data_IF_805393251469
#
_entry.id   IF_805393251469
#
_cell.length_a   1.000
_cell.length_b   1.000
_cell.length_c   1.000
_cell.angle_alpha   90.00
_cell.angle_beta   90.00
_cell.angle_gamma   90.00
#
_symmetry.space_group_name_H-M   'P 1'
#
loop_
_entity.id
_entity.type
_entity.pdbx_description
1 polymer ?
#
# COMPACT_ATOMS: atom_id res chain seq x y z
N UNK A 1 9.03 11.11 18.36
CA UNK A 1 7.85 10.68 18.22
C UNK A 1 7.23 9.43 17.15
N UNK A 2 8.30 10.09 16.06
CA UNK A 2 7.68 8.83 14.73
C UNK A 2 7.21 7.58 14.98
N UNK A 3 8.50 7.36 15.48
CA UNK A 3 8.39 5.65 15.83
C UNK A 3 7.36 4.93 16.16
N UNK A 4 6.54 5.44 17.23
CA UNK A 4 5.76 5.49 18.35
C UNK A 4 4.27 5.53 17.51
N UNK A 5 4.01 6.38 16.69
CA UNK A 5 2.96 6.65 16.13
C UNK A 5 2.68 6.04 14.67
N UNK A 6 1.14 6.02 14.60
CA UNK A 6 0.73 5.67 12.81
C UNK A 6 0.39 7.42 12.70
N UNK A 7 0.55 6.71 11.16
CA UNK A 7 -0.33 8.00 10.62
C UNK A 7 -1.44 7.20 9.41
N UNK A 8 -2.67 8.07 9.41
CA UNK A 8 -3.01 7.78 7.71
C UNK A 8 -2.68 8.60 6.52
N UNK A 9 -2.56 7.54 5.69
CA UNK A 9 -1.66 8.67 4.19
C UNK A 9 -2.37 7.86 3.15
N UNK A 10 -3.01 9.16 2.43
CA UNK A 10 -3.92 8.81 0.99
C UNK A 10 -2.85 8.35 0.07
N UNK A 11 -3.38 7.65 -0.54
CA UNK A 11 -2.19 7.25 -1.93
C UNK A 11 -3.13 6.73 -3.16
N UNK A 12 -2.89 7.47 -3.90
CA UNK A 12 -3.95 7.84 -5.49
C UNK A 12 -3.34 7.35 -6.49
N UNK A 13 -3.63 6.15 -7.20
CA UNK A 13 -3.42 5.53 -8.60
C UNK A 13 -3.55 5.65 -9.85
N UNK A 14 -2.95 6.36 -11.01
CA UNK A 14 -3.32 6.18 -11.63
C UNK A 14 -3.19 5.69 -13.25
N UNK A 15 -3.84 5.30 -14.16
CA UNK A 15 -3.29 4.85 -15.30
C UNK A 15 -2.45 5.85 -16.67
N UNK A 16 -1.76 5.74 -17.23
CA UNK A 16 -1.49 6.77 -18.34
C UNK A 16 -1.11 5.92 -19.53
N UNK A 17 -0.99 6.40 -21.17
CA UNK A 17 -0.28 5.51 -21.83
C UNK A 17 1.05 5.37 -21.86
N UNK A 18 2.00 4.42 -21.80
CA UNK A 18 3.60 4.03 -21.70
C UNK A 18 3.67 4.89 -22.62
N UNK A 19 5.11 5.91 -22.83
CA UNK A 19 6.05 6.50 -23.40
C UNK A 19 6.12 5.50 -24.55
N UNK A 20 6.63 4.12 -24.44
CA UNK A 20 7.33 3.06 -25.19
C UNK A 20 6.25 1.90 -24.99
N UNK A 21 5.60 1.47 -25.84
CA UNK A 21 4.68 0.42 -26.37
C UNK A 21 5.41 -1.00 -25.74
N UNK A 22 4.79 -1.59 -24.84
CA UNK A 22 5.06 -3.06 -23.76
C UNK A 22 6.13 -2.58 -22.88
N UNK A 23 6.83 -1.91 -22.62
CA UNK A 23 7.34 -1.04 -21.92
C UNK A 23 6.86 -0.34 -20.80
N UNK A 24 5.46 -0.67 -20.19
CA UNK A 24 4.77 -0.13 -19.09
C UNK A 24 5.44 -0.25 -17.78
N UNK A 25 5.80 0.47 -16.41
CA UNK A 25 5.83 0.58 -16.09
C UNK A 25 5.09 0.83 -14.57
N UNK A 26 5.53 0.81 -13.16
CA UNK A 26 4.96 1.53 -12.03
C UNK A 26 5.62 2.10 -11.49
N UNK A 27 5.19 3.80 -11.61
CA UNK A 27 6.22 5.00 -11.04
C UNK A 27 5.45 5.47 -9.81
N UNK A 28 5.88 5.54 -8.61
CA UNK A 28 5.85 5.51 -7.56
C UNK A 28 6.73 6.98 -6.67
N UNK A 29 5.75 8.07 -6.31
CA UNK A 29 6.24 9.64 -5.89
C UNK A 29 5.51 9.72 -4.70
N UNK A 30 6.39 10.77 -3.96
CA UNK A 30 6.56 10.85 -2.91
C UNK A 30 8.11 10.43 -1.92
N UNK A 31 8.44 10.84 -0.55
CA UNK A 31 9.51 10.41 0.37
C UNK A 31 9.06 9.09 0.71
N UNK A 32 10.05 8.23 0.02
CA UNK A 32 10.18 6.54 0.00
C UNK A 32 11.19 6.56 0.34
N UNK A 33 11.40 6.12 1.72
CA UNK A 33 12.78 5.23 2.06
C UNK A 33 13.18 4.16 0.93
N UNK A 34 14.43 3.81 1.48
CA UNK A 34 15.05 2.52 0.24
C UNK A 34 14.14 1.32 0.43
N UNK A 35 13.59 0.64 1.72
CA UNK A 35 12.79 -0.08 1.84
C UNK A 35 11.84 -0.28 0.75
N UNK A 36 11.01 1.05 0.85
CA UNK A 36 9.47 1.05 0.50
C UNK A 36 9.81 1.25 -1.07
N UNK A 37 11.05 1.51 -1.88
CA UNK A 37 11.06 1.68 -3.12
C UNK A 37 11.36 0.08 -3.66
N UNK A 38 12.18 -0.85 -2.90
CA UNK A 38 12.32 -1.90 -2.93
C UNK A 38 10.98 -2.62 -3.14
N UNK A 39 9.84 -2.22 -2.51
CA UNK A 39 8.98 -3.17 -2.35
C UNK A 39 7.85 -3.16 -3.66
N UNK A 40 8.27 -1.86 -4.74
CA UNK A 40 7.60 -1.52 -5.77
C UNK A 40 8.05 -2.78 -6.61
N UNK A 41 9.27 -3.05 -6.53
CA UNK A 41 9.24 -3.98 -7.29
C UNK A 41 8.63 -5.27 -7.29
N UNK A 42 8.45 -5.72 -5.99
CA UNK A 42 7.83 -6.97 -5.95
C UNK A 42 6.18 -6.85 -6.34
N UNK A 43 5.74 -5.56 -5.99
CA UNK A 43 4.31 -5.21 -6.56
C UNK A 43 4.39 -5.37 -8.03
N UNK A 44 5.40 -4.88 -8.56
CA UNK A 44 5.05 -4.54 -9.81
C UNK A 44 5.09 -6.45 -10.79
N UNK A 45 5.53 -7.29 -9.85
CA UNK A 45 5.65 -8.96 -10.20
C UNK A 45 4.43 -9.43 -9.90
N UNK A 46 3.66 -9.14 -8.87
CA UNK A 46 2.20 -9.40 -8.27
C UNK A 46 1.33 -8.72 -9.26
N UNK A 47 1.42 -7.51 -9.83
CA UNK A 47 0.21 -7.19 -10.36
C UNK A 47 0.46 -7.58 -11.74
N UNK A 48 1.25 -7.85 -12.47
CA UNK A 48 1.48 -8.77 -13.80
C UNK A 48 1.25 -9.99 -13.67
N UNK A 49 0.89 -10.60 -12.44
CA UNK A 49 0.52 -12.08 -12.36
C UNK A 49 -1.29 -12.16 -12.37
N UNK A 50 -1.53 -11.19 -11.51
CA UNK A 50 -3.08 -11.50 -11.00
C UNK A 50 -4.19 -10.60 -11.51
N UNK A 51 -3.35 -9.45 -12.93
CA UNK A 51 -4.00 -8.57 -13.11
C UNK A 51 -4.87 -9.43 -14.63
N UNK A 52 -6.16 -8.66 -14.98
CA UNK A 52 -6.32 -9.47 -16.07
C UNK A 52 -6.13 -8.45 -17.43
N UNK A 53 -6.22 -7.50 -17.09
CA UNK A 53 -5.74 -6.08 -17.89
C UNK A 53 -4.61 -6.23 -18.51
N UNK A 54 -3.92 -5.99 -19.20
CA UNK A 54 -2.79 -6.13 -20.26
C UNK A 54 -2.13 -4.69 -19.64
N UNK A 55 -1.25 -4.30 -18.78
CA UNK A 55 -0.90 -3.22 -17.93
C UNK A 55 0.71 -2.98 -18.70
N UNK A 56 1.30 -3.76 -19.79
CA UNK A 56 2.25 -3.08 -20.91
C UNK A 56 2.42 -1.85 -21.48
N UNK A 57 1.31 -1.34 -21.69
CA UNK A 57 1.09 -0.94 -22.89
C UNK A 57 0.72 0.92 -21.68
N UNK A 58 0.92 0.72 -20.74
CA UNK A 58 0.58 1.87 -19.48
C UNK A 58 2.29 1.77 -18.59
N UNK A 59 1.41 3.34 -18.29
CA UNK A 59 2.13 3.37 -16.83
C UNK A 59 1.19 3.64 -15.84
N UNK A 60 1.75 3.11 -14.67
CA UNK A 60 0.60 3.69 -13.54
C UNK A 60 1.37 4.12 -12.25
N UNK A 61 0.91 5.42 -12.55
CA UNK A 61 1.30 6.21 -11.25
C UNK A 61 0.85 6.17 -10.03
N UNK A 62 1.88 6.14 -9.01
CA UNK A 62 1.14 5.96 -7.64
C UNK A 62 1.67 7.18 -6.79
N UNK A 63 1.26 7.57 -6.13
CA UNK A 63 1.76 8.67 -5.43
C UNK A 63 0.88 8.63 -3.58
N UNK A 64 1.69 8.67 -2.91
CA UNK A 64 2.00 9.29 -1.51
C UNK A 64 1.36 10.46 -1.00
N UNK A 65 0.04 10.83 -1.00
CA UNK A 65 -0.56 12.16 -0.48
C UNK A 65 0.06 12.72 0.89
N UNK A 66 0.64 13.86 1.13
CA UNK A 66 1.02 14.43 2.59
C UNK A 66 1.90 13.80 2.72
N UNK A 67 3.09 13.21 2.26
CA UNK A 67 4.48 12.20 2.85
C UNK A 67 5.38 13.04 3.62
N UNK A 68 4.52 14.09 4.78
CA UNK A 68 5.77 14.98 4.98
C UNK A 68 7.03 14.37 5.57
N UNK A 69 7.01 13.18 6.06
CA UNK A 69 8.23 12.83 6.97
C UNK A 69 8.70 11.18 6.64
N UNK A 70 7.87 10.96 4.92
CA UNK A 70 8.64 10.45 4.44
C UNK A 70 7.90 8.67 4.25
N UNK A 71 8.20 7.77 3.37
CA UNK A 71 7.71 6.02 3.59
C UNK A 71 8.62 5.48 3.85
N UNK A 72 8.87 4.72 4.90
CA UNK A 72 9.95 4.19 5.63
C UNK A 72 9.04 2.23 5.66
N UNK A 73 10.15 1.56 5.19
CA UNK A 73 9.89 0.27 5.28
C UNK A 73 9.03 -0.38 4.13
N UNK A 74 8.19 -1.60 4.24
CA UNK A 74 7.06 -2.18 3.36
C UNK A 74 5.54 -2.03 3.73
N UNK A 75 5.33 -1.80 4.71
CA UNK A 75 3.98 -2.00 5.14
C UNK A 75 3.21 -1.33 4.41
N UNK A 76 3.37 -0.41 3.77
CA UNK A 76 2.48 0.70 2.75
C UNK A 76 2.17 -1.19 1.30
N UNK A 77 3.14 -1.80 1.12
CA UNK A 77 2.94 -2.23 -0.57
C UNK A 77 1.31 -3.39 -0.53
N UNK A 78 0.78 -3.47 0.97
CA UNK A 78 -0.32 -3.67 0.65
C UNK A 78 -1.53 -3.12 0.07
N UNK A 79 -1.58 -1.45 0.92
CA UNK A 79 -2.12 -0.25 0.65
C UNK A 79 -1.98 -0.24 -1.07
N UNK A 80 -0.51 0.43 -1.62
CA UNK A 80 -0.22 0.64 -2.29
C UNK A 80 -0.68 -0.49 -3.93
N UNK A 81 -0.34 -1.88 -3.41
CA UNK A 81 -1.23 -3.08 -4.54
C UNK A 81 -2.58 -3.13 -4.41
N UNK A 82 -3.52 -3.00 -3.71
CA UNK A 82 -4.80 -2.80 -3.26
C UNK A 82 -5.20 -1.00 -4.41
N UNK A 83 -4.31 -0.17 -4.36
CA UNK A 83 -4.56 1.44 -5.03
C UNK A 83 -4.41 1.19 -6.45
N UNK A 84 -3.74 0.03 -7.04
CA UNK A 84 -3.07 0.00 -8.13
C UNK A 84 -4.32 -0.87 -9.24
N UNK A 85 -4.68 -2.04 -8.32
CA UNK A 85 -5.82 -2.62 -8.72
C UNK A 85 -7.06 -2.08 -9.16
N UNK A 86 -6.86 -0.96 -7.95
CA UNK A 86 -8.28 -0.13 -8.30
C UNK A 86 -8.73 0.71 -9.33
N UNK A 87 -7.26 1.31 -9.91
CA UNK A 87 -7.13 1.73 -11.12
C UNK A 87 -7.16 1.02 -12.18
N UNK A 88 -6.32 -0.44 -12.14
CA UNK A 88 -6.18 -1.18 -13.42
C UNK A 88 -7.34 -1.53 -13.64
N UNK A 89 -8.12 -2.29 -12.50
CA UNK A 89 -9.78 -2.85 -12.82
C UNK A 89 -11.24 -1.67 -12.43
N UNK A 90 -10.46 -0.13 -12.69
CA UNK A 90 -11.82 0.52 -12.55
C UNK A 90 -12.74 0.01 -11.40
N UNK A 91 -12.14 -0.20 -10.32
CA UNK A 91 -12.94 -0.42 -9.15
C UNK A 91 -12.68 0.25 -7.58
N UNK A 92 -13.80 1.04 -7.64
CA UNK A 92 -13.18 2.16 -6.29
C UNK A 92 -13.31 1.46 -5.08
N UNK A 93 -12.63 2.03 -4.37
CA UNK A 93 -12.39 1.75 -2.93
C UNK A 93 -12.56 2.55 -2.01
N UNK A 94 -13.63 1.69 -0.96
CA UNK A 94 -14.49 2.55 0.13
C UNK A 94 -13.48 3.49 1.07
N UNK A 95 -13.63 4.55 0.74
CA UNK A 95 -12.63 5.44 1.53
C UNK A 95 -12.67 5.40 2.94
N UNK A 96 -13.40 4.66 3.75
CA UNK A 96 -13.54 4.80 5.47
C UNK A 96 -13.15 2.99 5.63
N UNK A 97 -12.38 2.63 5.13
CA UNK A 97 -10.83 1.66 5.24
C UNK A 97 -9.56 2.02 4.67
N UNK A 98 -9.03 1.26 6.09
CA UNK A 98 -7.42 1.71 5.57
C UNK A 98 -7.09 0.36 5.50
N UNK A 99 -5.57 0.68 4.82
CA UNK A 99 -5.28 -0.74 4.89
C UNK A 99 -3.66 -1.13 5.45
N UNK A 100 -2.92 -1.92 5.79
CA UNK A 100 -1.76 -2.24 6.26
C UNK A 100 -1.46 -3.26 6.21
N UNK A 101 -0.07 -3.81 5.87
CA UNK A 101 0.43 -5.19 5.66
C UNK A 101 2.04 -5.13 4.61
N UNK A 102 2.58 -5.98 4.81
CA UNK A 102 3.88 -6.17 3.74
C UNK A 102 3.79 -7.35 3.09
N UNK A 103 3.58 -7.25 1.53
CA UNK A 103 3.21 -7.89 0.30
C UNK A 103 4.63 -8.39 0.27
N UNK A 104 4.76 -10.20 0.27
CA UNK A 104 5.81 -10.71 -0.36
C UNK A 104 6.03 -11.00 -1.54
N UNK A 105 6.60 -11.15 -2.99
CA UNK A 105 7.24 -11.41 -4.22
C UNK A 105 5.97 -12.29 -4.33
N UNK A 106 5.54 -13.09 -3.73
CA UNK A 106 4.30 -14.66 -4.09
C UNK A 106 3.29 -13.80 -3.81
N UNK A 107 3.26 -13.31 -3.49
CA UNK A 107 1.58 -12.16 -3.04
C UNK A 107 1.02 -12.39 -1.59
N UNK A 108 1.97 -13.46 -1.12
CA UNK A 108 1.51 -13.19 0.85
C UNK A 108 1.45 -12.11 1.36
N UNK A 109 0.43 -11.79 2.37
CA UNK A 109 0.40 -11.01 3.29
C UNK A 109 1.34 -11.33 4.77
N UNK A 110 2.53 -10.56 4.57
CA UNK A 110 3.13 -10.55 5.86
C UNK A 110 2.70 -9.59 7.10
N UNK A 111 3.65 -9.59 8.15
CA UNK A 111 2.87 -8.77 9.47
C UNK A 111 3.66 -7.37 9.12
N UNK A 112 3.08 -6.71 10.36
CA UNK A 112 3.60 -5.31 10.27
C UNK A 112 4.16 -5.09 11.69
N UNK A 113 4.86 -4.37 11.88
CA UNK A 113 5.11 -3.82 13.03
C UNK A 113 4.05 -2.18 13.21
N UNK A 114 3.87 -2.48 14.77
CA UNK A 114 3.18 -0.99 15.26
C UNK A 114 1.98 -1.41 14.96
N UNK A 115 1.19 -2.23 15.21
CA UNK A 115 -0.03 -2.42 14.80
C UNK A 115 -1.18 -2.01 15.74
N UNK A 116 -0.76 -1.60 16.85
CA UNK A 116 -1.81 -1.10 18.16
C UNK A 116 -1.91 0.24 17.14
N UNK A 117 -0.61 0.95 17.22
CA UNK A 117 -0.32 2.63 17.05
C UNK A 117 -1.15 3.33 15.85
N UNK A 118 -1.18 2.22 14.52
CA UNK A 118 -1.77 2.28 13.53
C UNK A 118 -3.15 1.88 13.57
N UNK A 119 -3.57 0.87 13.98
CA UNK A 119 -4.93 1.33 14.59
C UNK A 119 -5.48 2.52 15.24
N UNK A 120 -5.08 3.27 16.76
CA UNK A 120 -5.08 4.18 16.80
C UNK A 120 -5.28 5.63 15.77
N UNK A 121 -4.27 5.70 15.55
CA UNK A 121 -4.25 6.71 13.95
C UNK A 121 -5.54 7.27 13.01
N UNK A 122 -5.32 5.44 12.85
CA UNK A 122 -6.83 5.39 12.08
C UNK A 122 -8.04 5.78 12.73
N UNK A 123 -8.19 5.32 13.87
CA UNK A 123 -9.48 5.73 14.74
C UNK A 123 -9.15 6.86 14.74
N UNK A 124 -7.96 7.80 15.20
CA UNK A 124 -8.55 9.23 15.58
C UNK A 124 -8.53 9.96 14.01
N UNK A 125 -8.22 9.34 13.05
CA UNK A 125 -8.66 9.86 11.54
C UNK A 125 -9.86 9.41 11.34
N UNK A 126 -10.77 9.27 12.20
CA UNK A 126 -12.69 8.52 11.28
C UNK A 126 -12.07 7.51 10.82
N UNK A 127 -11.26 6.49 10.50
CA UNK A 127 -11.37 5.38 9.73
C UNK A 127 -12.28 4.28 10.50
N UNK A 128 -13.26 4.27 9.63
CA UNK A 128 -14.06 2.81 10.59
C UNK A 128 -14.08 1.53 10.60
N UNK A 129 -12.81 1.01 9.44
CA UNK A 129 -12.23 -0.26 9.63
C UNK A 129 -10.95 0.04 9.25
N UNK A 130 -10.21 -0.92 9.75
CA UNK A 130 -9.09 -1.14 9.22
C UNK A 130 -8.58 -2.76 9.27
N UNK A 131 -7.77 -3.25 8.12
CA UNK A 131 -7.73 -4.55 7.20
C UNK A 131 -6.17 -4.81 7.77
N UNK A 132 -5.70 -5.54 8.91
CA UNK A 132 -4.45 -5.95 9.49
C UNK A 132 -3.71 -7.30 8.67
N UNK A 133 -2.90 -7.70 8.50
CA UNK A 133 -2.28 -9.30 8.39
C UNK A 133 -2.92 -9.60 9.10
N UNK A 134 -3.52 -11.32 9.13
CA UNK A 134 -3.91 -11.98 10.20
C UNK A 134 -3.08 -12.26 11.17
N UNK A 135 -1.37 -12.58 10.56
CA UNK A 135 -0.59 -12.82 11.45
C UNK A 135 -0.02 -11.64 12.38
N UNK A 136 -0.94 -10.58 12.75
CA UNK A 136 -0.54 -9.52 13.80
C UNK A 136 -2.07 -9.62 14.57
N UNK A 137 -3.28 -10.08 14.50
CA UNK A 137 -3.78 -10.29 15.47
C UNK A 137 -3.83 -10.65 16.84
N UNK A 138 -2.81 -11.40 17.16
CA UNK A 138 -2.20 -12.14 18.62
C UNK A 138 -1.75 -10.26 19.47
N UNK A 139 -1.30 -9.83 18.55
CA UNK A 139 -0.67 -8.15 19.04
C UNK A 139 -1.80 -7.32 19.49
N UNK A 140 -2.72 -7.11 18.45
CA UNK A 140 -3.66 -6.74 18.83
C UNK A 140 -4.55 -7.29 20.23
N UNK A 141 -4.80 -8.23 19.82
CA UNK A 141 -5.58 -8.91 21.09
C UNK A 141 -4.98 -8.84 22.07
N UNK A 142 -3.54 -8.99 23.06
CA UNK A 142 -2.49 -8.96 24.07
C UNK A 142 -2.67 -7.39 24.38
N UNK A 143 -2.91 -6.56 23.44
CA UNK A 143 -2.76 -5.10 23.92
C UNK A 143 -4.00 -4.39 24.61
N UNK A 144 -5.06 -5.15 24.02
CA UNK A 144 -6.43 -5.16 24.60
C UNK A 144 -7.02 -5.45 26.39
N UNK A 145 -5.66 -6.94 26.34
CA UNK A 145 -6.11 -7.38 27.49
C UNK A 145 -5.45 -6.62 29.17
#
# INVERSE_FOLDING_TARGET
>A
MGDRSGIVMPIAAEMAPANSKSEGKIIVTGKLGEIALDSVQNISAIIKKYTQVDISDYDIHVQFLQSYEGVEGDSASVSMTAAVISAVEGIPIDQTVALTGSLSVRGDVMPIGGATHKIEAAAEAGIKKVLLPKSNMEDVMLEKL
#
